data_IF_303438385903
#
_entry.id   IF_303438385903
#
_cell.length_a   1.000
_cell.length_b   1.000
_cell.length_c   1.000
_cell.angle_alpha   90.00
_cell.angle_beta   90.00
_cell.angle_gamma   90.00
#
_symmetry.space_group_name_H-M   'P 1'
#
loop_
_entity.id
_entity.type
_entity.pdbx_description
1 polymer ?
#
# COMPACT_ATOMS: atom_id res chain seq x y z
N UNK A 1 36.82 -18.57 20.40
CA UNK A 1 36.57 -19.05 19.27
C UNK A 1 34.74 -18.73 19.52
N UNK A 2 34.03 -18.78 20.90
CA UNK A 2 32.80 -18.63 20.85
C UNK A 2 32.04 -16.92 20.46
N UNK A 3 33.77 -15.92 20.51
CA UNK A 3 32.98 -14.46 20.26
C UNK A 3 33.33 -14.31 18.74
N UNK A 4 33.61 -15.12 18.15
CA UNK A 4 34.06 -14.42 16.42
C UNK A 4 32.72 -14.75 15.85
N UNK A 5 32.25 -16.07 16.32
CA UNK A 5 31.13 -17.36 15.76
C UNK A 5 29.61 -16.35 15.80
N UNK A 6 29.46 -15.12 17.14
CA UNK A 6 28.59 -14.51 17.03
C UNK A 6 28.47 -12.93 16.28
N UNK A 7 29.70 -12.66 16.24
CA UNK A 7 29.80 -11.65 14.88
C UNK A 7 29.90 -11.90 13.70
N UNK A 8 30.13 -13.18 12.95
CA UNK A 8 29.39 -13.36 11.81
C UNK A 8 27.97 -13.87 11.67
N UNK A 9 27.82 -14.42 12.67
CA UNK A 9 26.00 -14.18 12.55
C UNK A 9 25.01 -12.91 12.58
N UNK A 10 26.10 -12.15 13.45
CA UNK A 10 25.36 -10.53 13.46
C UNK A 10 25.45 -10.41 12.11
N UNK A 11 26.46 -9.95 11.51
CA UNK A 11 26.99 -9.79 10.17
C UNK A 11 26.16 -10.04 9.39
N UNK A 12 25.60 -11.50 9.01
CA UNK A 12 24.91 -12.42 8.69
C UNK A 12 23.10 -11.94 8.35
N UNK A 13 22.97 -11.96 9.63
CA UNK A 13 21.81 -11.58 9.74
C UNK A 13 21.46 -9.76 9.07
N UNK A 14 22.26 -9.39 9.61
CA UNK A 14 21.91 -7.47 8.95
C UNK A 14 22.52 -7.64 7.42
N UNK A 15 23.33 -8.12 6.58
CA UNK A 15 22.85 -8.51 5.10
C UNK A 15 21.95 -9.06 4.46
N UNK A 16 21.38 -10.25 5.30
CA UNK A 16 20.14 -10.51 4.72
C UNK A 16 18.60 -9.96 5.13
N UNK A 17 18.78 -9.01 6.25
CA UNK A 17 17.39 -7.87 6.49
C UNK A 17 17.90 -6.81 5.40
N UNK A 18 19.13 -6.64 5.44
CA UNK A 18 19.58 -5.22 3.78
C UNK A 18 18.99 -5.63 2.82
N UNK A 19 19.23 -7.46 2.19
CA UNK A 19 19.04 -7.88 0.95
C UNK A 19 17.40 -7.64 1.23
N UNK A 20 16.54 -8.42 2.04
CA UNK A 20 15.22 -8.52 1.61
C UNK A 20 14.47 -7.24 1.77
N UNK A 21 14.94 -6.26 2.72
CA UNK A 21 14.22 -4.67 2.25
C UNK A 21 14.37 -4.24 0.94
N UNK A 22 15.95 -4.54 0.54
CA UNK A 22 16.23 -3.54 -0.62
C UNK A 22 15.42 -4.88 -1.85
N UNK A 23 15.07 -6.43 -1.69
CA UNK A 23 14.40 -6.64 -2.43
C UNK A 23 12.48 -6.59 -2.10
N UNK A 24 11.86 -5.84 -1.13
CA UNK A 24 11.07 -5.80 -1.37
C UNK A 24 10.57 -3.96 -1.89
N UNK A 25 11.33 -3.57 -1.89
CA UNK A 25 11.40 -1.82 -2.35
C UNK A 25 11.36 -2.12 -3.75
N UNK A 26 12.17 -2.97 -4.19
CA UNK A 26 12.52 -3.14 -5.74
C UNK A 26 11.05 -3.34 -6.72
N UNK A 27 10.29 -4.45 -5.81
CA UNK A 27 9.06 -4.90 -6.32
C UNK A 27 8.02 -4.17 -6.16
N UNK A 28 7.98 -2.82 -4.80
CA UNK A 28 7.22 -2.30 -4.87
C UNK A 28 7.26 -1.66 -5.93
N UNK A 29 8.28 -0.77 -6.03
CA UNK A 29 8.41 0.17 -7.68
C UNK A 29 8.25 -0.78 -8.69
N UNK A 30 8.32 -2.01 -8.77
CA UNK A 30 8.20 -2.76 -10.21
C UNK A 30 6.55 -2.76 -10.10
N UNK A 31 6.01 -2.84 -9.23
CA UNK A 31 4.44 -2.83 -9.07
C UNK A 31 3.93 -1.21 -9.38
N UNK A 32 4.20 -0.11 -8.84
CA UNK A 32 3.95 0.86 -9.28
C UNK A 32 4.45 1.65 -10.87
N UNK A 33 5.17 1.16 -10.78
CA UNK A 33 5.65 1.38 -12.31
C UNK A 33 4.76 0.10 -13.26
N UNK A 34 4.26 -0.56 -12.89
CA UNK A 34 3.24 -1.46 -13.77
C UNK A 34 1.75 -0.71 -13.82
N UNK A 35 1.42 0.01 -12.86
CA UNK A 35 0.29 0.40 -12.74
C UNK A 35 0.38 1.97 -13.75
N UNK A 36 1.54 2.56 -13.72
CA UNK A 36 1.96 3.63 -14.38
C UNK A 36 2.08 3.70 -16.06
N UNK A 37 2.04 2.17 -16.23
CA UNK A 37 1.68 1.54 -17.52
C UNK A 37 0.55 0.90 -18.00
N UNK A 38 -0.36 1.14 -17.08
CA UNK A 38 -1.56 1.04 -16.98
C UNK A 38 -1.50 -1.24 -16.88
N UNK A 39 -0.34 -2.16 -16.72
CA UNK A 39 -0.46 -2.92 -16.61
C UNK A 39 -0.65 -3.30 -15.37
N UNK A 40 -2.15 -3.08 -14.84
CA UNK A 40 -2.85 -3.53 -13.78
C UNK A 40 -2.52 -5.16 -13.28
N UNK A 41 -2.41 -5.99 -14.53
CA UNK A 41 -2.51 -7.39 -13.65
C UNK A 41 -0.99 -7.53 -13.29
N UNK A 42 -0.15 -7.28 -13.96
CA UNK A 42 1.70 -7.07 -13.30
C UNK A 42 1.79 -6.79 -11.89
N UNK A 43 0.94 -5.62 -12.18
CA UNK A 43 0.94 -4.57 -10.66
C UNK A 43 0.56 -5.71 -9.18
N UNK A 44 -0.98 -5.80 -10.01
CA UNK A 44 -1.20 -7.03 -8.67
C UNK A 44 -0.63 -8.05 -8.72
N UNK A 45 0.06 -8.86 -9.38
CA UNK A 45 0.99 -9.97 -8.97
C UNK A 45 2.37 -9.42 -7.92
N UNK A 46 3.00 -8.22 -8.45
CA UNK A 46 4.14 -8.06 -7.73
C UNK A 46 3.08 -7.47 -6.29
N UNK A 47 2.20 -7.09 -5.98
CA UNK A 47 1.97 -6.72 -4.33
C UNK A 47 1.39 -7.83 -4.14
N UNK A 48 0.38 -9.04 -4.52
CA UNK A 48 0.59 -10.25 -4.11
C UNK A 48 2.02 -11.00 -3.82
N UNK A 49 3.37 -11.04 -4.30
CA UNK A 49 4.60 -11.38 -3.76
C UNK A 49 4.61 -10.57 -2.79
N UNK A 50 4.62 -9.22 -2.13
CA UNK A 50 4.87 -8.45 -1.06
C UNK A 50 4.27 -8.65 -0.09
N UNK A 51 2.74 -9.00 -0.03
CA UNK A 51 1.53 -9.46 0.79
C UNK A 51 1.74 -10.79 1.38
N UNK A 52 2.60 -11.82 0.50
CA UNK A 52 2.80 -13.03 0.92
C UNK A 52 3.59 -13.14 1.54
N UNK A 53 5.11 -12.13 1.87
CA UNK A 53 5.94 -13.01 2.69
C UNK A 53 6.19 -11.51 3.90
N UNK A 54 5.23 -10.19 3.33
CA UNK A 54 5.04 -9.33 4.87
C UNK A 54 4.27 -8.64 4.55
N UNK A 55 3.09 -9.64 5.31
CA UNK A 55 1.72 -9.26 5.38
C UNK A 55 1.33 -7.90 6.20
N UNK A 56 1.97 -7.64 6.68
CA UNK A 56 1.44 -6.40 7.72
C UNK A 56 2.08 -4.97 7.42
N UNK A 57 2.69 -5.02 5.85
CA UNK A 57 2.84 -3.40 5.45
C UNK A 57 1.58 -3.02 4.44
N UNK A 58 1.19 -1.62 4.94
CA UNK A 58 -0.04 -0.62 4.27
C UNK A 58 -0.11 -0.79 2.92
N UNK A 59 1.03 -0.19 2.29
CA UNK A 59 1.42 -0.35 1.11
C UNK A 59 1.01 -0.73 -0.51
N UNK A 60 1.42 -2.21 -0.20
CA UNK A 60 1.16 -3.09 -1.22
C UNK A 60 -0.41 -3.61 -1.32
N UNK A 61 -1.13 -3.49 -0.07
CA UNK A 61 -2.48 -3.22 -0.05
C UNK A 61 -3.25 -2.15 -0.78
N UNK A 62 -2.22 -0.87 -0.31
CA UNK A 62 -3.27 0.28 -1.20
C UNK A 62 -3.13 -0.01 -2.69
N UNK A 63 -1.77 -0.48 -3.03
CA UNK A 63 -1.77 -0.13 -4.36
C UNK A 63 -1.96 -1.15 -5.54
N UNK A 64 -2.68 -2.44 -4.80
CA UNK A 64 -3.21 -3.46 -5.57
C UNK A 64 -4.78 -2.72 -5.33
N UNK A 65 -4.90 -2.47 -4.20
CA UNK A 65 -6.20 -1.76 -4.43
C UNK A 65 -6.52 -0.90 -5.29
N UNK A 66 -5.39 -0.02 -5.96
CA UNK A 66 -5.61 0.75 -7.07
C UNK A 66 -5.91 0.20 -8.24
N UNK A 67 -4.70 -1.00 -8.32
CA UNK A 67 -5.04 -2.10 -9.72
C UNK A 67 -6.60 -2.28 -10.08
N UNK A 68 -6.83 -2.80 -8.83
CA UNK A 68 -7.98 -3.22 -8.87
C UNK A 68 -8.99 -2.35 -9.22
N UNK A 69 -9.13 -0.79 -8.42
CA UNK A 69 -10.20 -0.27 -8.92
C UNK A 69 -10.22 0.27 -10.34
N UNK A 70 -8.86 0.00 -10.96
CA UNK A 70 -8.93 1.01 -12.28
C UNK A 70 -9.19 -0.55 -13.46
N UNK A 71 -9.45 -1.87 -12.77
CA UNK A 71 -9.76 -2.96 -13.61
C UNK A 71 -11.13 -2.91 -13.02
N UNK A 72 -12.27 -1.66 -12.34
CA UNK A 72 -13.64 -2.26 -12.07
C UNK A 72 -13.51 -2.80 -10.88
N UNK A 73 -13.35 -3.63 -10.55
CA UNK A 73 -12.96 -4.42 -9.43
C UNK A 73 -12.93 -3.22 -7.95
N UNK A 74 -14.28 -2.98 -7.87
CA UNK A 74 -14.60 -2.04 -6.67
C UNK A 74 -14.57 -2.66 -5.55
N UNK A 75 -15.36 -4.03 -5.32
CA UNK A 75 -15.51 -4.94 -3.63
C UNK A 75 -13.83 -5.20 -3.89
N UNK A 76 -13.31 -5.57 -4.33
CA UNK A 76 -11.78 -5.68 -4.22
C UNK A 76 -10.70 -4.92 -4.11
N UNK A 77 -10.80 -3.84 -4.54
CA UNK A 77 -10.42 -2.26 -4.13
C UNK A 77 -10.68 -2.16 -2.22
N UNK A 78 -12.06 -2.04 -2.57
CA UNK A 78 -12.85 -2.18 -1.83
C UNK A 78 -11.86 -2.77 0.28
N UNK A 79 -12.10 -4.07 -0.37
CA UNK A 79 -11.16 -5.01 0.90
C UNK A 79 -9.65 -4.34 0.92
N UNK A 80 -8.85 -4.63 -0.25
CA UNK A 80 -7.59 -3.85 0.46
C UNK A 80 -7.41 -2.70 0.92
N UNK A 81 -8.58 -1.66 0.23
CA UNK A 81 -7.89 -0.48 0.78
C UNK A 81 -8.26 -0.20 2.70
N UNK A 82 -9.24 -1.27 2.99
CA UNK A 82 -9.83 -1.57 4.17
C UNK A 82 -8.89 -2.36 5.04
N UNK A 83 -7.96 -3.29 4.41
CA UNK A 83 -6.86 -3.37 4.88
C UNK A 83 -5.44 -2.75 4.93
N UNK A 84 -5.40 -1.73 3.96
CA UNK A 84 -4.54 -0.87 4.28
C UNK A 84 -4.72 0.21 5.39
N UNK A 85 -6.06 0.27 5.74
CA UNK A 85 -6.59 1.42 6.33
C UNK A 85 -6.37 0.70 8.28
N UNK A 86 -6.74 -0.71 8.42
CA UNK A 86 -6.14 -1.44 9.38
C UNK A 86 -4.67 -1.54 9.94
N UNK A 87 -4.22 -1.35 9.02
CA UNK A 87 -2.95 -1.78 9.17
C UNK A 87 -2.12 -0.31 9.76
N UNK A 88 -2.69 0.85 8.44
CA UNK A 88 -2.48 2.11 9.13
C UNK A 88 -3.51 2.68 9.06
N UNK A 89 -4.42 3.68 10.02
CA UNK A 89 -5.41 3.99 10.35
C UNK A 89 -5.66 5.45 9.98
N UNK A 90 -4.19 5.99 9.77
CA UNK A 90 -4.06 7.66 9.26
C UNK A 90 -3.69 7.30 7.60
N UNK A 91 -4.20 6.46 7.00
CA UNK A 91 -3.53 6.44 5.72
C UNK A 91 -4.60 7.28 4.38
N UNK A 92 -4.47 8.28 5.18
CA UNK A 92 -5.38 9.43 3.75
C UNK A 92 -5.72 9.13 2.40
N UNK A 93 -4.61 8.60 1.55
CA UNK A 93 -4.90 8.08 0.34
C UNK A 93 -5.86 7.38 0.35
N UNK A 94 -5.75 5.70 1.18
CA UNK A 94 -6.57 4.95 1.07
C UNK A 94 -8.10 5.03 1.51
N UNK A 95 -8.65 6.49 2.44
CA UNK A 95 -9.89 6.57 2.44
C UNK A 95 -10.54 7.51 1.96
N UNK A 96 -9.74 7.82 1.01
CA UNK A 96 -9.88 9.13 -0.54
C UNK A 96 -10.37 7.32 -1.19
N UNK A 97 -9.53 6.78 -2.01
CA UNK A 97 -9.76 5.58 -3.02
C UNK A 97 -10.79 4.91 -2.46
N UNK A 98 -10.97 4.51 -1.50
CA UNK A 98 -12.03 3.57 -0.94
C UNK A 98 -13.23 4.13 -0.98
N UNK A 99 -13.44 5.55 -0.52
CA UNK A 99 -14.61 6.33 -1.01
C UNK A 99 -14.81 6.62 -2.60
N UNK A 100 -14.03 6.88 -3.47
CA UNK A 100 -14.03 6.45 -4.68
C UNK A 100 -15.02 4.80 -5.28
N UNK A 101 -14.63 4.01 -4.82
CA UNK A 101 -15.03 2.81 -4.75
C UNK A 101 -16.33 2.61 -4.46
N UNK A 102 -16.51 3.41 -3.42
CA UNK A 102 -17.91 3.25 -2.55
C UNK A 102 -18.73 4.43 -3.51
N UNK A 103 -18.27 4.97 -4.30
CA UNK A 103 -18.85 6.02 -4.73
C UNK A 103 -19.46 5.27 -6.20
N UNK A 104 -18.55 4.72 -7.33
CA UNK A 104 -19.25 3.86 -8.19
C UNK A 104 -19.83 2.53 -7.89
N UNK A 105 -19.54 2.26 -6.91
CA UNK A 105 -21.13 1.48 -6.34
C UNK A 105 -22.52 1.88 -5.61
N UNK A 106 -22.60 3.03 -5.93
CA UNK A 106 -23.49 4.17 -5.71
C UNK A 106 -24.10 3.78 -4.11
N UNK A 107 -22.55 3.45 -3.64
CA UNK A 107 -23.11 3.39 -1.77
C UNK A 107 -22.24 4.91 -1.06
N UNK A 108 -23.31 5.76 -1.51
CA UNK A 108 -22.78 7.18 -1.37
C UNK A 108 -22.53 7.70 0.01
N UNK A 109 -23.55 7.23 1.41
CA UNK A 109 -23.11 7.29 2.69
C UNK A 109 -21.76 6.78 2.92
N UNK A 110 -21.28 5.48 2.69
CA UNK A 110 -20.31 4.90 2.54
C UNK A 110 -19.04 5.98 2.07
N UNK A 111 -19.24 6.18 0.38
CA UNK A 111 -18.32 7.42 0.02
C UNK A 111 -18.29 8.76 1.03
N UNK A 112 -19.18 9.26 1.55
CA UNK A 112 -19.07 10.50 2.30
C UNK A 112 -18.27 10.30 3.19
N UNK A 113 -18.20 9.04 4.39
CA UNK A 113 -17.91 8.73 5.69
C UNK A 113 -16.58 8.98 5.23
N UNK A 114 -15.78 8.03 3.99
CA UNK A 114 -14.43 8.02 3.82
C UNK A 114 -13.44 9.22 3.66
N UNK A 115 -14.74 10.06 2.42
CA UNK A 115 -14.06 11.77 2.02
C UNK A 115 -13.79 12.57 3.05
N UNK A 116 -14.84 12.31 4.27
CA UNK A 116 -14.77 13.48 5.60
C UNK A 116 -13.48 12.89 6.41
N UNK A 117 -12.83 11.39 6.35
CA UNK A 117 -12.42 11.14 7.14
C UNK A 117 -10.90 11.25 6.18
N UNK A 118 -11.06 11.51 5.26
CA UNK A 118 -9.24 11.42 4.51
C UNK A 118 -9.50 13.08 4.46
N UNK A 119 -10.43 14.12 4.14
CA UNK A 119 -10.01 15.53 4.13
C UNK A 119 -9.52 16.02 6.02
N UNK A 120 -10.15 14.70 6.97
CA UNK A 120 -9.67 14.99 8.74
C UNK A 120 -8.18 14.44 8.56
N UNK A 121 -7.71 13.88 7.46
CA UNK A 121 -6.45 13.11 8.34
C UNK A 121 -5.49 14.29 6.77
N UNK A 122 -6.01 15.19 6.03
CA UNK A 122 -5.17 15.64 5.26
C UNK A 122 -4.43 16.74 5.78
N UNK A 123 -2.91 16.65 5.38
CA UNK A 123 -1.77 17.03 6.03
C UNK A 123 -2.28 18.72 5.91
N UNK A 124 -2.19 19.63 6.71
CA UNK A 124 -2.32 20.62 6.87
C UNK A 124 -1.32 21.55 6.33
N UNK A 125 0.25 21.29 5.81
CA UNK A 125 1.19 21.67 5.34
C UNK A 125 0.66 21.55 3.63
N UNK A 126 -0.39 20.74 3.19
CA UNK A 126 -1.00 21.22 1.92
C UNK A 126 -1.76 22.10 1.49
N UNK A 127 -1.99 23.34 2.46
CA UNK A 127 -2.36 24.25 2.58
C UNK A 127 -1.40 25.26 2.24
N UNK A 128 -0.10 25.40 2.63
CA UNK A 128 0.64 26.13 2.65
C UNK A 128 1.37 26.75 1.09
N UNK A 129 1.38 25.79 0.20
CA UNK A 129 1.70 25.48 -1.47
C UNK A 129 0.93 26.08 -2.20
N UNK A 130 -0.66 26.63 -1.84
CA UNK A 130 -1.32 26.76 -2.78
C UNK A 130 -1.82 28.41 -2.31
N UNK A 131 -1.22 28.87 -2.18
CA UNK A 131 -1.02 30.61 -2.59
C UNK A 131 0.18 31.15 -2.80
#
# INVERSE_FOLDING_TARGET
MRRTFILFAFLFLCSWRGYAQWNTNNILRMGQNAIYFDDYISAIDNFNNIIRVKPYLSEPYFFRGLAKLNLDDYEGAIQDYSKAIELNPNYFHAYMYRGVAWHNLRKYEEAMADYAQAIALEPRDAYVYAN
#
